data_IF_549285093003
#
_entry.id   IF_549285093003
#
_cell.length_a   1.000
_cell.length_b   1.000
_cell.length_c   1.000
_cell.angle_alpha   90.00
_cell.angle_beta   90.00
_cell.angle_gamma   90.00
#
_symmetry.space_group_name_H-M   'P 1'
#
loop_
_entity.id
_entity.type
_entity.pdbx_description
1 polymer ?
#
# COMPACT_ATOMS: atom_id res chain seq x y z
N UNK A 1 -2.37 14.69 -9.68
CA UNK A 1 -3.02 14.26 -8.72
C UNK A 1 -2.08 14.35 -7.25
N UNK A 2 -2.27 15.43 -6.84
CA UNK A 2 -1.64 15.91 -5.41
C UNK A 2 -1.88 15.70 -4.52
N UNK A 3 -1.37 14.37 -4.05
CA UNK A 3 -1.69 13.57 -2.78
C UNK A 3 -1.97 13.95 -1.84
N UNK A 4 -1.12 15.51 -1.38
CA UNK A 4 -1.18 16.48 0.06
C UNK A 4 -1.62 17.95 -0.38
N UNK A 5 -2.34 18.26 -1.89
CA UNK A 5 -2.15 19.32 -1.96
C UNK A 5 -2.39 20.56 -1.24
N UNK A 6 -3.51 20.01 -0.35
CA UNK A 6 -4.38 20.77 0.68
C UNK A 6 -3.88 21.16 1.77
N UNK A 7 -2.95 19.56 2.66
CA UNK A 7 -2.56 20.15 3.32
C UNK A 7 -1.04 20.95 3.41
N UNK A 8 -0.52 20.86 2.50
CA UNK A 8 0.66 21.75 1.61
C UNK A 8 -0.24 22.91 2.33
N UNK A 9 -0.76 23.63 1.96
CA UNK A 9 -0.96 25.17 1.52
C UNK A 9 -1.06 25.24 3.63
N UNK A 10 -1.66 24.49 4.29
CA UNK A 10 -2.28 24.88 5.33
C UNK A 10 -0.41 24.48 6.53
N UNK A 11 0.31 23.76 6.24
CA UNK A 11 1.97 23.94 6.56
C UNK A 11 2.34 24.79 6.40
N UNK A 12 2.65 24.87 4.84
CA UNK A 12 3.93 26.08 4.89
C UNK A 12 3.18 27.64 4.90
N UNK A 13 2.03 27.85 4.83
CA UNK A 13 1.33 28.96 5.11
C UNK A 13 0.74 29.27 6.91
N UNK A 14 0.13 28.52 7.46
CA UNK A 14 -0.12 28.91 8.25
C UNK A 14 1.03 27.69 9.46
N UNK A 15 1.42 27.40 9.41
CA UNK A 15 2.41 26.55 10.17
C UNK A 15 3.49 27.32 10.00
N UNK A 16 3.90 27.74 9.02
CA UNK A 16 5.31 27.76 8.56
C UNK A 16 6.24 27.48 8.58
N UNK A 17 5.93 26.02 8.10
CA UNK A 17 7.08 24.87 8.41
C UNK A 17 7.37 24.76 7.04
N UNK A 18 8.98 24.44 7.06
CA UNK A 18 9.72 24.07 5.42
C UNK A 18 9.24 22.28 5.14
N UNK A 19 8.30 22.61 4.08
CA UNK A 19 7.77 21.22 3.92
C UNK A 19 8.34 20.35 2.51
N UNK A 20 9.71 19.59 2.72
CA UNK A 20 10.10 18.50 1.54
C UNK A 20 8.54 17.82 1.28
N UNK A 21 8.65 17.83 0.13
CA UNK A 21 7.40 16.33 -0.55
C UNK A 21 8.56 15.51 -1.20
N UNK A 22 8.71 14.14 -0.76
CA UNK A 22 8.92 13.05 -1.51
C UNK A 22 8.11 12.48 -2.02
N UNK A 23 8.33 11.70 -2.94
CA UNK A 23 7.54 10.95 -4.19
C UNK A 23 8.68 10.18 -4.24
N UNK A 24 7.95 8.67 -3.93
CA UNK A 24 8.64 7.20 -4.22
C UNK A 24 8.69 7.03 -5.76
N UNK A 25 9.70 7.61 -6.83
CA UNK A 25 9.26 7.57 -8.02
C UNK A 25 9.03 5.86 -8.51
N UNK A 26 8.22 6.55 -9.94
CA UNK A 26 7.03 5.32 -10.10
C UNK A 26 7.60 3.73 -10.44
N UNK A 27 8.83 3.61 -10.69
CA UNK A 27 9.41 2.39 -11.08
C UNK A 27 9.58 1.66 -9.67
N UNK A 28 9.54 2.21 -8.41
CA UNK A 28 9.69 1.59 -7.25
C UNK A 28 8.34 1.70 -6.55
N UNK A 29 7.09 2.32 -6.90
CA UNK A 29 5.73 2.65 -6.17
C UNK A 29 5.68 1.10 -6.50
N UNK A 30 5.73 0.41 -6.67
CA UNK A 30 5.88 -1.03 -6.40
C UNK A 30 6.92 -1.99 -6.16
N UNK A 31 8.14 -1.13 -5.27
CA UNK A 31 9.12 -2.13 -5.13
C UNK A 31 8.99 -2.14 -3.66
N UNK A 32 10.09 -3.47 -3.24
CA UNK A 32 9.80 -3.80 -2.07
C UNK A 32 10.14 -2.50 -0.27
N UNK A 33 9.93 -2.72 0.61
CA UNK A 33 9.84 -1.30 1.65
C UNK A 33 11.17 -1.22 1.85
N UNK A 34 12.53 -2.18 1.22
CA UNK A 34 13.77 -1.74 1.94
C UNK A 34 14.13 -0.86 0.30
N UNK A 35 13.91 -1.27 -1.10
CA UNK A 35 14.50 -0.79 -2.05
C UNK A 35 13.52 1.18 -2.17
N UNK A 36 12.04 1.03 -1.43
CA UNK A 36 11.57 2.29 -1.37
C UNK A 36 12.33 3.17 -0.35
N UNK A 37 12.70 2.64 1.16
CA UNK A 37 13.73 3.25 2.10
C UNK A 37 14.51 3.94 1.30
N UNK A 38 15.88 3.30 0.68
CA UNK A 38 16.72 3.64 0.07
C UNK A 38 16.62 4.68 -0.91
N UNK A 39 15.29 5.08 -1.77
CA UNK A 39 15.28 5.29 -2.93
C UNK A 39 15.14 7.02 -1.88
N UNK A 40 14.24 7.19 -0.94
CA UNK A 40 13.73 7.74 0.11
C UNK A 40 15.08 8.92 0.47
N UNK A 41 15.89 7.66 1.28
CA UNK A 41 17.42 8.80 1.85
C UNK A 41 18.18 9.19 1.07
N UNK A 42 17.99 8.68 -0.38
CA UNK A 42 19.28 9.34 -1.41
C UNK A 42 18.29 10.43 -1.88
N UNK A 43 17.22 10.64 -1.52
CA UNK A 43 16.49 11.69 -1.83
C UNK A 43 16.62 13.01 -0.80
N UNK A 44 16.62 12.53 0.74
CA UNK A 44 16.58 13.31 1.72
C UNK A 44 18.24 13.44 1.99
N UNK A 45 18.93 12.91 1.93
CA UNK A 45 20.61 13.43 1.92
C UNK A 45 20.70 14.50 1.21
N UNK A 46 20.11 14.42 -0.19
CA UNK A 46 20.39 16.35 -0.99
C UNK A 46 19.46 17.18 -0.22
N UNK A 47 18.41 16.77 -0.12
CA UNK A 47 17.59 17.81 0.01
C UNK A 47 17.76 18.39 1.84
N UNK A 48 18.05 17.48 2.78
CA UNK A 48 18.30 17.70 4.28
C UNK A 48 18.87 17.45 4.97
N UNK A 49 20.24 17.96 3.78
CA UNK A 49 21.63 17.55 4.72
C UNK A 49 22.12 18.87 5.80
N UNK A 50 22.28 18.52 7.09
CA UNK A 50 22.79 19.12 7.68
C UNK A 50 21.86 19.37 8.73
N UNK A 51 20.54 18.91 8.46
CA UNK A 51 19.06 19.02 9.29
C UNK A 51 18.67 17.99 9.98
N UNK A 52 17.90 18.29 11.32
CA UNK A 52 17.08 17.57 11.74
C UNK A 52 15.81 17.59 10.73
N UNK A 53 15.13 16.15 10.97
CA UNK A 53 13.88 16.36 10.27
C UNK A 53 12.47 15.84 10.65
N UNK A 54 11.58 16.13 10.61
CA UNK A 54 10.41 15.12 11.29
C UNK A 54 9.50 14.38 9.83
N UNK A 55 9.61 12.98 10.28
CA UNK A 55 9.16 12.49 8.96
C UNK A 55 8.05 12.12 9.29
N UNK A 56 6.90 12.54 8.40
CA UNK A 56 5.22 12.12 8.41
C UNK A 56 5.49 11.28 7.36
N UNK A 57 4.03 10.12 7.08
CA UNK A 57 3.92 9.12 6.05
C UNK A 57 3.01 8.08 6.29
N UNK A 58 2.17 8.22 4.88
CA UNK A 58 0.82 7.70 4.92
C UNK A 58 1.36 5.93 4.35
N UNK A 59 0.10 5.04 4.66
CA UNK A 59 0.10 3.67 4.89
C UNK A 59 1.65 3.01 4.65
N UNK A 60 1.93 2.56 3.64
CA UNK A 60 3.11 1.94 3.04
C UNK A 60 4.55 2.76 3.65
N UNK A 61 4.41 3.69 3.43
CA UNK A 61 5.41 4.69 3.57
C UNK A 61 5.75 4.93 5.25
N UNK A 62 5.10 4.43 6.18
CA UNK A 62 5.34 4.59 7.72
C UNK A 62 6.55 3.38 7.56
N UNK A 63 6.03 2.13 6.96
CA UNK A 63 7.63 1.36 7.03
C UNK A 63 8.49 1.15 6.19
N UNK A 64 8.32 2.35 5.19
CA UNK A 64 9.54 2.83 4.11
C UNK A 64 10.56 3.36 5.48
N UNK A 65 9.79 4.65 6.23
CA UNK A 65 10.94 5.28 6.75
C UNK A 65 11.29 4.54 8.29
N UNK A 66 9.94 3.43 8.95
CA UNK A 66 10.94 2.55 10.11
C UNK A 66 12.46 1.95 9.40
N UNK A 67 12.29 1.20 8.01
CA UNK A 67 13.23 0.75 7.56
C UNK A 67 14.64 1.88 7.49
N UNK A 68 14.35 2.75 6.44
CA UNK A 68 15.16 3.65 7.00
C UNK A 68 15.91 3.98 8.07
N UNK A 69 15.17 4.63 9.17
CA UNK A 69 15.70 4.67 10.41
C UNK A 69 16.56 3.95 10.92
N UNK A 70 15.77 2.38 10.64
CA UNK A 70 16.48 0.87 11.17
C UNK A 70 17.73 0.96 10.94
N UNK A 71 17.66 0.28 9.18
CA UNK A 71 19.12 -0.15 8.64
C UNK A 71 19.34 0.81 8.18
N UNK A 72 19.08 2.43 7.42
CA UNK A 72 19.95 3.10 6.51
C UNK A 72 20.70 3.74 7.35
N UNK A 73 20.34 4.13 8.92
CA UNK A 73 20.85 5.50 9.60
C UNK A 73 21.18 6.46 9.25
N UNK A 74 20.50 7.30 8.38
CA UNK A 74 21.51 8.47 7.66
C UNK A 74 22.37 9.26 8.53
N UNK A 75 23.49 9.72 7.91
CA UNK A 75 24.36 10.12 8.81
C UNK A 75 24.48 12.01 8.38
N UNK A 76 24.06 12.12 7.06
CA UNK A 76 24.01 13.48 6.69
C UNK A 76 22.78 14.51 6.94
N UNK A 77 21.74 13.30 7.55
CA UNK A 77 20.47 14.41 8.08
C UNK A 77 20.06 13.78 9.47
N UNK A 78 19.38 13.86 10.19
CA UNK A 78 18.51 13.44 11.72
C UNK A 78 17.30 13.30 11.54
N UNK A 79 17.21 11.91 11.52
CA UNK A 79 15.45 11.75 12.13
C UNK A 79 15.12 12.23 13.03
N UNK A 80 13.92 13.16 13.36
CA UNK A 80 13.51 13.50 15.23
C UNK A 80 12.50 12.92 15.41
N UNK A 81 11.29 12.77 14.09
CA UNK A 81 10.17 12.15 14.78
C UNK A 81 9.59 11.54 13.47
N UNK A 82 8.67 10.16 13.36
CA UNK A 82 7.94 9.89 12.95
C UNK A 82 6.60 9.47 13.22
N UNK A 83 5.68 10.13 12.04
CA UNK A 83 4.29 10.21 12.76
C UNK A 83 3.94 9.74 10.99
N UNK A 84 3.30 8.17 11.93
CA UNK A 84 2.37 7.76 10.72
C UNK A 84 0.95 7.47 10.35
N UNK A 85 0.33 7.29 9.11
CA UNK A 85 -0.96 7.71 8.88
C UNK A 85 -1.82 6.70 8.12
N UNK A 86 -2.34 5.91 8.67
CA UNK A 86 -3.09 4.30 8.39
C UNK A 86 -2.18 3.39 7.99
N UNK A 87 -0.84 3.78 8.46
CA UNK A 87 0.30 2.31 7.77
C UNK A 87 0.14 1.18 8.89
N UNK A 88 -0.34 -0.01 7.99
CA UNK A 88 -0.61 -1.01 8.40
C UNK A 88 0.83 -2.16 9.34
N UNK A 89 1.62 -1.63 10.60
CA UNK A 89 2.51 -1.70 11.02
C UNK A 89 2.20 -3.25 11.11
N UNK A 90 1.05 -3.89 11.34
CA UNK A 90 1.33 -5.64 11.72
C UNK A 90 0.37 -6.26 10.40
N UNK A 91 0.81 -5.46 9.23
CA UNK A 91 -0.06 -6.04 8.04
C UNK A 91 -1.63 -5.57 8.19
N UNK A 92 -2.19 -5.93 6.85
CA UNK A 92 -3.54 -6.10 6.86
C UNK A 92 -4.32 -7.28 6.24
N UNK A 93 -5.12 -7.88 6.99
CA UNK A 93 -5.97 -8.80 6.64
C UNK A 93 -6.50 -8.60 5.05
N UNK A 94 -6.38 -7.83 4.30
CA UNK A 94 -6.59 -7.77 3.44
C UNK A 94 -5.90 -8.07 2.52
N UNK A 95 -4.57 -7.49 2.85
CA UNK A 95 -3.64 -8.60 1.80
C UNK A 95 -3.04 -10.00 2.05
N UNK A 96 -3.72 -10.09 3.37
CA UNK A 96 -3.99 -11.97 3.27
C UNK A 96 -4.62 -13.00 2.46
N UNK A 97 -5.77 -11.66 2.60
CA UNK A 97 -7.08 -12.26 1.38
C UNK A 97 -6.40 -12.40 -0.06
N UNK A 98 -5.47 -11.38 -0.31
CA UNK A 98 -4.81 -10.94 -1.59
C UNK A 98 -3.69 -12.50 -1.96
N UNK A 99 -3.20 -12.64 -1.00
CA UNK A 99 -1.98 -13.71 -1.38
C UNK A 99 -2.73 -15.03 -1.65
N UNK A 100 -4.16 -15.59 -0.50
CA UNK A 100 -4.46 -16.53 -0.41
C UNK A 100 -5.52 -16.90 -1.63
N UNK A 101 -6.13 -16.03 -2.51
CA UNK A 101 -7.15 -16.14 -2.85
C UNK A 101 -6.22 -14.94 -4.57
N UNK A 102 -5.38 -14.32 -4.85
CA UNK A 102 -5.07 -14.25 -5.96
C UNK A 102 -3.98 -14.71 -5.93
N UNK A 103 -3.41 -15.69 -5.37
CA UNK A 103 -1.59 -15.92 -5.50
C UNK A 103 -1.09 -15.04 -5.44
N UNK A 104 -1.13 -14.19 -4.90
CA UNK A 104 -0.03 -12.43 -5.00
C UNK A 104 0.93 -13.17 -4.07
N UNK A 105 2.27 -13.61 -4.19
CA UNK A 105 3.34 -13.64 -3.42
C UNK A 105 3.98 -15.56 -3.30
N UNK A 106 3.02 -16.26 -4.45
CA UNK A 106 3.53 -17.45 -4.00
C UNK A 106 4.85 -17.64 -5.70
N UNK A 107 5.71 -17.77 -5.22
CA UNK A 107 7.02 -17.80 -6.42
C UNK A 107 5.97 -18.49 -7.55
N UNK A 108 5.49 -18.42 -8.50
CA UNK A 108 4.72 -19.29 -9.52
C UNK A 108 6.16 -19.09 -10.56
N UNK A 109 6.37 -20.45 -11.12
CA UNK A 109 7.03 -20.42 -12.12
C UNK A 109 6.28 -20.04 -13.92
N UNK A 110 7.21 -19.22 -14.26
CA UNK A 110 6.94 -18.56 -15.05
C UNK A 110 5.87 -18.93 -16.34
N UNK A 111 5.55 -20.15 -16.28
CA UNK A 111 4.34 -20.39 -16.75
C UNK A 111 3.30 -20.62 -16.82
N UNK A 112 3.07 -20.15 -15.45
CA UNK A 112 1.69 -19.98 -14.94
C UNK A 112 1.32 -18.08 -14.35
N UNK A 113 2.29 -17.43 -14.95
CA UNK A 113 2.34 -16.01 -15.16
C UNK A 113 2.22 -15.70 -16.61
N UNK A 114 2.66 -16.44 -17.85
CA UNK A 114 2.07 -16.42 -18.90
C UNK A 114 0.54 -16.74 -18.93
N UNK A 115 -0.06 -17.68 -18.20
CA UNK A 115 -1.62 -18.32 -18.60
C UNK A 115 -2.35 -17.35 -18.14
N UNK A 116 -1.88 -16.42 -16.34
CA UNK A 116 -3.07 -15.66 -15.91
C UNK A 116 -2.61 -14.31 -16.95
N UNK A 117 -1.43 -13.60 -17.21
CA UNK A 117 -1.65 -12.64 -18.18
C UNK A 117 -1.91 -12.94 -19.49
N UNK A 118 -2.76 -14.36 -20.08
CA UNK A 118 -3.52 -14.46 -21.32
C UNK A 118 -4.99 -14.65 -20.64
N UNK A 119 -4.88 -14.71 -19.51
CA UNK A 119 -6.41 -15.11 -18.95
C UNK A 119 -7.36 -13.17 -18.67
N UNK A 120 -6.17 -12.48 -18.37
CA UNK A 120 -6.61 -11.16 -17.97
C UNK A 120 -6.27 -10.19 -19.37
N UNK A 121 -5.91 -10.62 -20.69
CA UNK A 121 -5.68 -10.13 -21.77
C UNK A 121 -7.00 -10.32 -22.87
N UNK A 122 -7.25 -11.66 -22.56
CA UNK A 122 -8.84 -12.12 -22.94
C UNK A 122 -9.76 -11.37 -22.34
N UNK A 123 -9.98 -11.72 -20.92
CA UNK A 123 -10.63 -10.82 -20.37
C UNK A 123 -10.80 -9.22 -20.09
N UNK A 124 -9.83 -8.38 -20.92
CA UNK A 124 -9.94 -6.98 -21.11
C UNK A 124 -10.39 -7.18 -22.62
N UNK A 125 -10.18 -7.99 -23.67
CA UNK A 125 -10.46 -7.91 -24.79
C UNK A 125 -11.93 -8.55 -25.00
N UNK A 126 -12.51 -8.68 -24.05
CA UNK A 126 -14.06 -9.44 -24.06
C UNK A 126 -14.65 -7.97 -23.26
N UNK A 127 -14.02 -7.36 -22.39
CA UNK A 127 -14.80 -6.16 -21.92
C UNK A 127 -15.10 -5.27 -23.25
N UNK A 128 -14.27 -5.24 -24.43
CA UNK A 128 -14.09 -4.50 -26.10
C UNK A 128 -16.16 -4.92 -26.53
N UNK A 129 -16.33 -6.06 -26.29
CA UNK A 129 -17.46 -6.77 -26.84
C UNK A 129 -18.57 -7.61 -25.99
N UNK A 130 -19.36 -6.76 -25.79
CA UNK A 130 -20.85 -7.12 -25.53
C UNK A 130 -21.58 -6.26 -24.69
N UNK A 131 -22.12 -4.95 -25.42
CA UNK A 131 -23.77 -4.95 -25.42
C UNK A 131 -24.54 -6.15 -26.17
N UNK A 132 -25.31 -5.78 -25.03
CA UNK A 132 -26.69 -6.90 -25.71
C UNK A 132 -26.48 -8.76 -24.55
N UNK A 133 -27.37 -8.42 -23.39
CA UNK A 133 -28.33 -8.78 -23.04
C UNK A 133 -28.44 -10.59 -22.89
N UNK A 134 -29.28 -10.79 -21.74
CA UNK A 134 -30.35 -12.04 -21.33
C UNK A 134 -29.33 -13.31 -20.44
N UNK A 135 -30.11 -13.01 -19.26
CA UNK A 135 -30.47 -14.24 -18.22
C UNK A 135 -30.42 -15.69 -18.30
N UNK A 136 -29.71 -15.71 -17.05
CA UNK A 136 -30.86 -16.91 -16.21
C UNK A 136 -29.61 -17.44 -15.14
N UNK A 137 -30.51 -17.68 -14.16
CA UNK A 137 -29.57 -18.40 -12.51
C UNK A 137 -30.74 -20.16 -12.49
N UNK A 138 -30.91 -20.82 -11.57
CA UNK A 138 -29.11 -20.94 -10.29
C UNK A 138 -29.17 -22.07 -9.89
N UNK A 139 -28.33 -22.39 -9.07
CA UNK A 139 -28.38 -23.24 -7.85
C UNK A 139 -26.79 -23.37 -7.36
N UNK A 140 -26.31 -23.35 -6.10
CA UNK A 140 -25.67 -24.01 -5.07
C UNK A 140 -25.69 -23.72 -4.11
N UNK A 141 -25.40 -23.77 -2.67
CA UNK A 141 -25.14 -23.43 -1.37
C UNK A 141 -23.60 -23.66 -0.98
N UNK A 142 -23.14 -22.35 -0.90
CA UNK A 142 -21.80 -22.43 0.36
C UNK A 142 -20.90 -21.24 0.27
N UNK A 143 -20.25 -20.72 1.75
CA UNK A 143 -20.54 -19.66 2.04
C UNK A 143 -19.50 -18.30 1.80
N UNK A 144 -20.31 -17.13 1.43
CA UNK A 144 -19.56 -15.61 1.29
C UNK A 144 -18.05 -15.65 0.36
N UNK A 145 -18.14 -16.21 -0.66
CA UNK A 145 -17.82 -15.66 -1.93
C UNK A 145 -18.04 -14.55 -2.04
N UNK A 146 -17.12 -13.57 -1.60
CA UNK A 146 -16.70 -12.09 -1.93
C UNK A 146 -16.12 -11.84 -3.53
N UNK A 147 -17.24 -12.21 -4.40
CA UNK A 147 -17.11 -12.55 -6.06
C UNK A 147 -16.47 -11.37 -6.45
N UNK A 148 -15.12 -10.85 -6.92
CA UNK A 148 -14.40 -10.17 -7.54
C UNK A 148 -15.08 -9.17 -8.84
N UNK A 149 -16.19 -10.12 -8.92
CA UNK A 149 -16.63 -10.12 -10.31
C UNK A 149 -18.04 -9.17 -10.18
N UNK A 150 -18.15 -8.59 -8.63
CA UNK A 150 -19.08 -7.71 -8.51
C UNK A 150 -18.07 -5.96 -8.49
N UNK A 151 -17.08 -6.03 -8.49
CA UNK A 151 -16.39 -4.73 -8.83
C UNK A 151 -16.30 -4.48 -10.24
N UNK A 152 -16.21 -2.62 -10.61
CA UNK A 152 -16.26 -2.55 -12.13
C UNK A 152 -14.94 -2.92 -12.41
N UNK A 153 -14.45 -3.71 -13.54
CA UNK A 153 -13.23 -3.92 -14.00
C UNK A 153 -12.27 -3.07 -14.00
N UNK A 154 -12.06 -1.90 -13.96
CA UNK A 154 -11.17 -1.09 -14.04
C UNK A 154 -10.90 -1.06 -12.84
N UNK A 155 -11.67 -0.82 -11.65
CA UNK A 155 -11.17 -0.52 -10.11
C UNK A 155 -10.43 -1.99 -9.58
N UNK A 156 -11.14 -3.27 -10.26
CA UNK A 156 -10.00 -4.51 -10.17
C UNK A 156 -8.90 -4.26 -10.85
N UNK A 157 -8.92 -4.33 -12.05
CA UNK A 157 -7.64 -4.22 -12.32
C UNK A 157 -6.36 -3.05 -12.05
N UNK A 158 -7.22 -1.89 -11.60
CA UNK A 158 -6.31 -0.54 -10.94
C UNK A 158 -5.09 -1.68 -9.59
N UNK A 159 -6.23 -2.19 -8.81
CA UNK A 159 -5.98 -2.72 -7.57
C UNK A 159 -5.08 -3.59 -7.99
N UNK A 160 -5.10 -4.80 -8.92
CA UNK A 160 -4.49 -6.04 -9.41
C UNK A 160 -3.52 -5.57 -10.31
N UNK A 161 -3.19 -4.53 -10.90
CA UNK A 161 -2.42 -3.63 -11.60
C UNK A 161 -0.87 -3.15 -9.93
N UNK A 162 -1.68 -2.01 -9.44
CA UNK A 162 -0.79 -2.11 -8.05
C UNK A 162 -0.32 -3.03 -7.06
N UNK A 163 -0.97 -4.59 -6.91
CA UNK A 163 -0.75 -5.71 -6.54
C UNK A 163 0.01 -6.56 -7.27
N UNK A 164 0.40 -6.32 -8.44
CA UNK A 164 0.96 -7.48 -9.46
C UNK A 164 2.80 -7.50 -9.13
N UNK A 165 3.19 -7.12 -7.92
CA UNK A 165 4.58 -6.96 -7.68
C UNK A 165 5.18 -7.80 -6.28
N UNK A 166 6.13 -8.07 -6.64
CA UNK A 166 6.55 -9.33 -5.17
C UNK A 166 6.55 -8.53 -4.26
N UNK A 167 6.33 -7.16 -4.06
CA UNK A 167 6.99 -6.53 -2.57
C UNK A 167 5.79 -6.76 -1.89
N UNK A 168 4.36 -6.83 -2.34
CA UNK A 168 3.04 -6.97 -1.56
C UNK A 168 3.10 -7.91 -0.60
N UNK A 169 3.96 -8.97 -0.97
CA UNK A 169 4.36 -9.70 -0.22
C UNK A 169 4.92 -9.46 1.41
N UNK A 170 5.35 -7.87 1.30
CA UNK A 170 5.75 -7.71 2.88
C UNK A 170 4.85 -7.01 3.49
N UNK A 171 3.48 -6.85 3.51
CA UNK A 171 2.54 -6.20 3.51
C UNK A 171 1.53 -7.34 4.49
N UNK A 172 1.33 -8.70 4.48
CA UNK A 172 1.08 -9.63 4.86
C UNK A 172 1.19 -9.56 6.48
N UNK A 173 0.24 -9.92 7.12
CA UNK A 173 0.60 -9.76 8.76
C UNK A 173 1.61 -10.70 9.01
N UNK A 174 1.45 -12.36 8.36
CA UNK A 174 2.85 -13.09 8.86
C UNK A 174 4.36 -12.15 8.48
N UNK A 175 4.24 -11.46 7.66
CA UNK A 175 5.93 -11.04 7.02
C UNK A 175 5.98 -9.86 8.06
N UNK A 176 5.06 -9.04 8.33
CA UNK A 176 5.51 -7.31 9.50
C UNK A 176 5.15 -7.95 10.77
N UNK A 177 4.81 -9.05 11.12
CA UNK A 177 4.82 -9.59 12.73
C UNK A 177 5.78 -10.84 12.83
N UNK A 178 6.68 -11.34 11.98
CA UNK A 178 7.81 -12.20 12.26
C UNK A 178 8.60 -11.92 11.77
N UNK A 179 8.90 -10.81 10.51
CA UNK A 179 10.02 -11.03 9.85
C UNK A 179 10.54 -9.23 9.96
N UNK A 180 9.35 -8.68 9.60
CA UNK A 180 9.93 -7.22 9.31
C UNK A 180 9.97 -6.14 10.85
N UNK A 181 8.95 -6.61 11.58
CA UNK A 181 8.87 -5.92 12.95
C UNK A 181 10.09 -5.88 14.06
N UNK A 182 10.24 -7.81 13.90
CA UNK A 182 11.56 -8.55 14.61
C UNK A 182 12.80 -7.64 14.44
N UNK A 183 13.00 -7.65 13.21
CA UNK A 183 14.11 -7.03 12.29
C UNK A 183 14.59 -5.26 12.38
N UNK A 184 13.33 -4.90 12.58
CA UNK A 184 13.14 -3.50 12.62
C UNK A 184 12.06 -2.33 13.76
N UNK A 185 13.34 -2.50 14.92
CA UNK A 185 13.09 -2.29 16.08
C UNK A 185 13.17 -0.58 16.09
N UNK A 186 12.55 -0.13 16.97
CA UNK A 186 12.22 1.91 17.01
C UNK A 186 13.43 2.20 17.59
N UNK A 187 14.50 3.34 16.87
CA UNK A 187 15.24 4.16 17.45
C UNK A 187 14.67 4.73 18.77
N UNK A 188 15.18 4.26 19.30
CA UNK A 188 15.29 5.17 21.21
C UNK A 188 15.63 7.35 21.07
N UNK A 189 16.37 7.39 20.17
CA UNK A 189 16.45 8.70 19.62
C UNK A 189 15.64 9.00 19.11
N UNK A 190 14.66 8.83 18.16
CA UNK A 190 13.44 9.29 17.53
C UNK A 190 12.05 9.03 18.16
N UNK A 191 11.43 10.31 18.04
CA UNK A 191 9.82 10.02 18.28
C UNK A 191 8.88 9.94 17.72
N UNK A 192 8.18 8.31 17.76
CA UNK A 192 7.22 7.77 17.00
C UNK A 192 5.54 8.11 17.29
N UNK A 193 5.05 8.72 16.40
CA UNK A 193 3.56 8.78 16.60
C UNK A 193 2.74 8.07 15.11
N UNK A 194 1.71 7.41 15.73
CA UNK A 194 0.75 6.38 14.73
C UNK A 194 -0.82 7.03 15.01
N UNK A 195 -1.14 7.49 13.65
CA UNK A 195 -2.79 7.90 13.71
C UNK A 195 -3.48 6.79 12.86
N UNK A 196 -4.67 6.58 13.12
CA UNK A 196 -5.30 5.33 12.80
C UNK A 196 -7.15 5.93 12.27
N UNK A 197 -7.67 5.64 11.37
CA UNK A 197 -8.96 5.67 11.47
C UNK A 197 -9.61 4.68 11.40
N UNK A 198 -11.06 4.87 12.74
CA UNK A 198 -11.88 3.96 12.42
C UNK A 198 -13.41 4.66 11.46
N UNK A 199 -13.56 3.72 10.20
CA UNK A 199 -15.15 3.71 9.72
C UNK A 199 -16.04 3.24 9.89
N UNK A 200 -16.89 3.37 10.61
CA UNK A 200 -18.10 2.32 11.47
C UNK A 200 -18.73 2.26 9.92
N UNK A 201 -19.03 0.75 10.24
CA UNK A 201 -20.03 -0.35 9.13
C UNK A 201 -21.06 0.72 8.64
N UNK A 202 -21.72 1.10 7.67
CA UNK A 202 -22.87 1.51 7.04
C UNK A 202 -23.99 0.61 8.12
N UNK A 203 -24.96 1.32 8.75
CA UNK A 203 -25.78 0.26 9.38
C UNK A 203 -26.80 -0.34 7.80
N UNK A 204 -27.37 -1.64 7.49
CA UNK A 204 -28.11 -1.77 6.50
C UNK A 204 -29.58 -1.52 6.95
N UNK A 205 -30.31 -0.58 6.91
CA UNK A 205 -31.26 -0.44 6.76
C UNK A 205 -32.20 -1.41 6.86
N UNK A 206 -32.24 -2.75 7.21
CA UNK A 206 -33.67 -3.13 6.61
C UNK A 206 -34.64 -2.89 6.62
N UNK A 207 -34.92 -2.28 5.37
CA UNK A 207 -36.51 -1.94 5.10
C UNK A 207 -37.49 -3.21 5.61
N UNK A 208 -38.05 -2.92 6.16
CA UNK A 208 -39.33 -3.58 6.97
C UNK A 208 -40.49 -2.76 6.11
N UNK A 209 -41.16 -2.90 5.11
CA UNK A 209 -42.38 -2.45 5.14
C UNK A 209 -42.80 -2.84 3.94
#
# INVERSE_FOLDING_TARGET
MHYWSSILGILRKVVGADVIVTAVPGQSRTGSIASRASELNRFLERKANGRGINLMAHSMGGLDCRHLITHLKPTEYTPLSLTTIATPHRGSPFMDWCTEYLGLGRQRSDTERAAAAEIIASASASAARTSTAHTSSPKSSSPLSLSLSALPSSFTTLLLSMFDSPAYANLTTSYLNTVFNPHTPDDPRVRYFSVAGRVARAASTSGTR
#
